data_IF_912814370111
#
_entry.id   IF_912814370111
#
_cell.length_a   1.000
_cell.length_b   1.000
_cell.length_c   1.000
_cell.angle_alpha   90.00
_cell.angle_beta   90.00
_cell.angle_gamma   90.00
#
_symmetry.space_group_name_H-M   'P 1'
#
loop_
_entity.id
_entity.type
_entity.pdbx_description
1 polymer ?
#
# COMPACT_ATOMS: atom_id res chain seq x y z
N UNK A 1 -15.70 5.09 4.87
CA UNK A 1 -16.01 3.94 4.92
C UNK A 1 -17.65 3.85 6.22
N UNK A 2 -17.40 5.19 7.06
CA UNK A 2 -18.32 5.38 8.21
C UNK A 2 -19.64 5.98 7.12
N UNK A 3 -19.55 6.92 6.11
CA UNK A 3 -20.68 7.45 5.46
C UNK A 3 -21.53 6.61 4.75
N UNK A 4 -20.72 5.35 4.40
CA UNK A 4 -21.14 3.91 3.61
C UNK A 4 -22.15 3.34 4.26
N UNK A 5 -21.43 2.84 5.72
CA UNK A 5 -22.22 2.60 6.87
C UNK A 5 -23.36 2.89 7.54
N UNK A 6 -23.36 4.37 7.63
CA UNK A 6 -24.70 5.03 7.97
C UNK A 6 -25.55 5.31 7.14
N UNK A 7 -25.35 5.07 5.38
CA UNK A 7 -26.59 5.24 4.49
C UNK A 7 -27.07 3.47 4.84
N UNK A 8 -25.82 2.83 4.71
CA UNK A 8 -27.12 1.43 4.84
C UNK A 8 -27.68 1.25 6.43
N UNK A 9 -27.09 1.90 7.67
CA UNK A 9 -27.75 1.55 8.01
C UNK A 9 -29.23 2.60 8.54
N UNK A 10 -29.20 3.68 8.12
CA UNK A 10 -30.18 4.72 7.53
C UNK A 10 -31.51 4.11 6.58
N UNK A 11 -31.06 2.96 6.36
CA UNK A 11 -31.66 2.53 5.25
C UNK A 11 -31.85 3.30 3.86
N UNK A 12 -31.27 4.04 3.54
CA UNK A 12 -30.69 4.92 2.21
C UNK A 12 -30.04 4.01 1.20
N UNK A 13 -29.76 3.03 1.06
CA UNK A 13 -29.41 2.21 0.18
C UNK A 13 -29.27 0.71 0.58
N UNK A 14 -28.56 -0.17 -0.40
CA UNK A 14 -27.82 -1.59 -0.06
C UNK A 14 -26.77 -1.92 -1.08
N UNK A 15 -25.84 -2.47 -0.39
CA UNK A 15 -24.74 -2.79 -0.99
C UNK A 15 -24.46 -4.45 -0.61
N UNK A 16 -23.82 -5.32 -1.51
CA UNK A 16 -23.12 -6.17 -1.25
C UNK A 16 -21.97 -6.46 -0.80
N UNK A 17 -21.21 -5.36 -1.64
CA UNK A 17 -19.59 -5.40 -0.82
C UNK A 17 -19.34 -4.21 -1.23
N UNK A 18 -17.37 -3.90 -0.86
CA UNK A 18 -17.22 -2.77 -1.14
C UNK A 18 -15.41 -3.22 -1.41
N UNK A 19 -14.89 -2.54 -2.42
CA UNK A 19 -13.26 -2.53 -2.55
C UNK A 19 -12.67 -1.62 -2.06
N UNK A 20 -11.51 -1.37 -1.18
CA UNK A 20 -11.11 -0.70 -1.44
C UNK A 20 -9.07 -0.78 -1.97
N UNK A 21 -9.09 1.11 -1.93
CA UNK A 21 -7.48 1.12 -2.97
C UNK A 21 -6.62 0.47 -1.40
N UNK A 22 -5.30 0.31 -2.39
CA UNK A 22 -4.30 0.48 -1.56
C UNK A 22 -3.62 1.91 -0.72
N UNK A 23 -3.41 2.21 0.14
CA UNK A 23 -3.32 1.73 1.34
C UNK A 23 -4.83 1.55 2.24
N UNK A 24 -5.32 0.72 2.90
CA UNK A 24 -6.37 0.67 3.51
C UNK A 24 -6.40 1.60 4.42
N UNK A 25 -5.46 2.46 5.17
CA UNK A 25 -5.38 3.47 5.80
C UNK A 25 -3.62 4.25 6.24
N UNK A 26 -3.65 4.96 6.87
CA UNK A 26 -2.43 5.71 6.87
C UNK A 26 -1.52 4.59 7.95
N UNK A 27 -2.04 3.85 9.00
CA UNK A 27 -1.51 3.05 9.71
C UNK A 27 -2.50 1.95 10.69
N UNK A 28 -2.15 0.99 11.01
CA UNK A 28 -3.01 -0.35 11.03
C UNK A 28 -4.27 0.06 12.23
N UNK A 29 -4.45 1.21 13.02
CA UNK A 29 -5.59 1.49 13.63
C UNK A 29 -6.77 1.93 12.59
N UNK A 30 -6.04 2.70 11.76
CA UNK A 30 -7.18 3.37 10.96
C UNK A 30 -7.88 1.83 9.78
N UNK A 31 -6.62 0.72 9.49
CA UNK A 31 -6.98 -0.10 8.69
C UNK A 31 -7.89 -1.38 9.29
N UNK A 32 -7.54 -1.38 10.44
CA UNK A 32 -8.64 -2.21 11.23
C UNK A 32 -10.17 -1.66 11.58
N UNK A 33 -10.24 -0.03 11.86
CA UNK A 33 -11.43 0.44 11.71
C UNK A 33 -12.14 0.32 10.35
N UNK A 34 -11.41 -0.01 9.27
CA UNK A 34 -11.91 0.14 7.78
C UNK A 34 -13.01 -1.20 7.69
N UNK A 35 -12.07 -2.37 8.50
CA UNK A 35 -12.49 -3.89 8.44
C UNK A 35 -13.66 -4.26 8.89
N UNK A 36 -13.37 -3.41 10.47
CA UNK A 36 -14.45 -3.40 11.14
C UNK A 36 -15.97 -2.74 11.05
N UNK A 37 -15.74 -2.06 10.48
CA UNK A 37 -17.02 -1.10 9.73
C UNK A 37 -17.37 -1.73 8.73
N UNK A 38 -17.03 -2.57 7.56
CA UNK A 38 -17.31 -3.37 6.61
C UNK A 38 -17.99 -4.56 7.01
N UNK A 39 -17.49 -5.18 8.26
CA UNK A 39 -17.94 -6.28 9.01
C UNK A 39 -19.22 -6.32 9.54
N UNK A 40 -19.54 -5.09 10.19
CA UNK A 40 -20.70 -4.19 11.28
C UNK A 40 -21.98 -4.67 10.43
N UNK A 41 -21.52 -4.18 8.81
CA UNK A 41 -22.93 -4.65 8.04
C UNK A 41 -23.10 -5.40 6.91
N UNK A 42 -22.08 -6.69 7.61
CA UNK A 42 -22.56 -7.32 6.50
C UNK A 42 -21.67 -7.40 4.98
N UNK A 43 -21.24 -6.73 4.95
CA UNK A 43 -20.19 -6.20 3.02
C UNK A 43 -19.18 -6.84 2.88
N UNK A 44 -18.86 -7.90 1.58
CA UNK A 44 -17.91 -8.33 1.48
C UNK A 44 -16.95 -7.09 0.83
N UNK A 45 -15.91 -7.70 1.38
CA UNK A 45 -15.36 -6.32 1.02
C UNK A 45 -13.71 -7.71 0.66
N UNK A 46 -12.88 -6.10 -0.36
CA UNK A 46 -11.55 -6.82 -1.54
C UNK A 46 -11.04 -5.63 -1.02
N UNK A 47 -9.54 -5.79 -1.09
CA UNK A 47 -8.13 -5.13 -1.13
C UNK A 47 -7.61 -5.14 -2.49
N UNK A 48 -7.87 -3.67 -2.92
CA UNK A 48 -7.43 -3.68 -4.37
C UNK A 48 -5.68 -3.25 -4.57
N UNK A 49 -5.21 -4.58 -4.47
CA UNK A 49 -3.61 -4.82 -4.56
C UNK A 49 -3.37 -5.53 -5.85
N UNK A 50 -3.02 -4.09 -6.98
CA UNK A 50 -3.40 -4.35 -8.32
C UNK A 50 -1.91 -4.95 -8.95
N UNK A 51 -0.56 -4.62 -8.14
CA UNK A 51 0.61 -5.47 -9.37
C UNK A 51 0.70 -6.41 -8.99
N UNK A 52 0.26 -7.48 -8.25
CA UNK A 52 0.56 -8.74 -8.37
C UNK A 52 -0.66 -9.58 -9.40
N UNK A 53 -1.31 -8.66 -10.07
CA UNK A 53 -2.50 -9.35 -11.76
C UNK A 53 -1.70 -8.57 -12.81
N UNK A 54 -0.63 -8.11 -12.66
CA UNK A 54 -0.01 -8.00 -13.44
C UNK A 54 0.38 -9.03 -14.16
N UNK A 55 0.79 -8.88 -15.73
CA UNK A 55 0.63 -9.82 -16.19
C UNK A 55 2.60 -10.91 -16.27
N UNK A 56 3.05 -9.41 -16.52
CA UNK A 56 4.47 -9.85 -16.11
C UNK A 56 5.26 -10.44 -14.41
N UNK A 57 3.89 -10.34 -13.32
CA UNK A 57 4.37 -10.82 -12.29
C UNK A 57 3.47 -12.22 -12.19
N UNK A 58 1.99 -11.95 -12.44
CA UNK A 58 1.76 -13.73 -12.75
C UNK A 58 1.99 -14.52 -13.40
N UNK A 59 2.83 -14.17 -14.69
CA UNK A 59 3.91 -15.04 -15.62
C UNK A 59 4.76 -15.38 -15.13
N UNK A 60 5.71 -14.77 -14.62
CA UNK A 60 7.05 -14.77 -13.46
C UNK A 60 6.69 -15.94 -12.63
N UNK A 61 5.92 -15.55 -11.68
CA UNK A 61 5.23 -16.70 -10.48
C UNK A 61 5.22 -18.16 -11.11
N UNK A 62 4.33 -18.36 -12.23
CA UNK A 62 4.30 -19.34 -13.19
C UNK A 62 5.42 -20.26 -13.55
N UNK A 63 6.46 -19.58 -14.45
CA UNK A 63 7.61 -19.79 -14.78
C UNK A 63 8.03 -20.27 -13.72
N UNK A 64 8.92 -19.01 -12.28
CA UNK A 64 9.55 -19.62 -11.02
C UNK A 64 8.97 -20.81 -10.91
N UNK A 65 7.90 -20.94 -10.58
CA UNK A 65 7.40 -22.33 -9.68
C UNK A 65 6.80 -23.49 -10.37
N UNK A 66 6.50 -23.58 -11.66
CA UNK A 66 6.66 -24.78 -12.73
C UNK A 66 7.74 -25.35 -13.66
N UNK A 67 8.96 -24.41 -13.56
CA UNK A 67 10.06 -24.62 -13.84
C UNK A 67 11.47 -24.40 -13.33
N UNK A 68 11.57 -23.42 -12.44
CA UNK A 68 12.50 -22.96 -11.59
C UNK A 68 12.33 -23.94 -10.34
N UNK A 69 11.21 -23.97 -9.91
CA UNK A 69 11.06 -24.61 -8.14
C UNK A 69 11.36 -26.42 -8.49
N UNK A 70 11.08 -26.64 -9.79
CA UNK A 70 11.68 -28.21 -10.19
C UNK A 70 12.73 -28.86 -10.17
N UNK A 71 13.16 -27.64 -10.60
CA UNK A 71 14.96 -27.54 -11.14
C UNK A 71 16.12 -27.47 -10.37
N UNK A 72 15.50 -26.66 -9.31
CA UNK A 72 16.41 -25.55 -8.11
C UNK A 72 15.91 -25.60 -6.70
N UNK A 73 14.71 -26.53 -6.34
CA UNK A 73 14.11 -26.17 -5.11
C UNK A 73 13.08 -24.95 -5.02
N UNK A 74 12.28 -24.55 -4.12
CA UNK A 74 11.18 -23.55 -4.20
C UNK A 74 12.53 -22.73 -3.70
N UNK A 75 11.67 -21.68 -4.29
CA UNK A 75 11.96 -19.88 -4.11
C UNK A 75 11.92 -19.68 -2.16
N UNK A 76 13.06 -18.66 -2.06
CA UNK A 76 13.03 -18.41 -0.57
C UNK A 76 13.82 -17.37 -0.28
N UNK A 77 13.84 -16.54 -1.19
CA UNK A 77 14.26 -15.13 -1.10
C UNK A 77 13.78 -14.25 -2.03
N UNK A 78 12.52 -13.10 -1.91
CA UNK A 78 12.64 -12.55 -2.28
C UNK A 78 13.24 -11.01 -2.45
N UNK A 79 13.63 -10.23 -3.31
CA UNK A 79 14.08 -8.45 -3.45
C UNK A 79 13.10 -7.95 -4.13
N UNK A 80 12.40 -7.37 -3.50
CA UNK A 80 11.57 -6.24 -4.49
C UNK A 80 12.29 -4.55 -4.04
N UNK A 81 12.06 -4.39 -4.98
CA UNK A 81 12.14 -2.51 -4.76
C UNK A 81 11.03 -1.64 -6.02
N UNK A 82 10.47 -0.75 -5.55
CA UNK A 82 9.70 0.27 -6.89
C UNK A 82 9.60 1.50 -6.49
N UNK A 83 10.12 2.22 -7.17
CA UNK A 83 10.81 3.55 -7.78
C UNK A 83 9.84 4.25 -8.31
N UNK A 84 9.84 5.87 -8.29
CA UNK A 84 9.06 6.68 -9.12
C UNK A 84 9.64 7.79 -8.96
N UNK A 85 9.18 9.07 -9.97
CA UNK A 85 9.70 10.58 -9.49
C UNK A 85 8.74 11.60 -8.78
N UNK A 86 8.08 10.37 -8.29
CA UNK A 86 7.65 11.17 -6.70
C UNK A 86 5.88 11.62 -7.23
N UNK A 87 5.15 11.65 -6.34
CA UNK A 87 3.80 11.67 -6.74
C UNK A 87 3.02 12.73 -7.60
N UNK A 88 2.16 13.20 -7.73
CA UNK A 88 1.63 14.06 -8.66
C UNK A 88 0.47 15.08 -8.21
N UNK A 89 0.05 14.19 -7.14
CA UNK A 89 -0.69 15.35 -5.95
C UNK A 89 -0.05 15.62 -4.64
N UNK A 90 0.04 17.57 -4.14
CA UNK A 90 0.02 17.89 -3.56
C UNK A 90 0.35 17.00 -1.89
N UNK A 91 -1.30 16.59 -2.03
CA UNK A 91 -1.15 16.19 -0.13
C UNK A 91 -0.64 14.97 -0.06
N UNK A 92 0.52 14.51 -1.20
CA UNK A 92 1.11 12.63 -0.63
C UNK A 92 2.52 13.79 -0.23
N UNK A 93 2.76 14.75 -0.26
CA UNK A 93 3.97 15.34 0.63
C UNK A 93 3.32 15.61 1.78
N UNK A 94 2.19 15.53 2.73
CA UNK A 94 1.79 16.03 3.23
C UNK A 94 1.80 14.81 4.70
N UNK A 95 2.21 14.18 5.66
CA UNK A 95 2.52 13.15 6.53
C UNK A 95 1.24 12.79 7.31
N UNK A 96 0.51 14.11 7.61
CA UNK A 96 -0.82 14.09 8.14
C UNK A 96 -1.95 13.17 7.40
N UNK A 97 -2.05 13.74 5.95
CA UNK A 97 -2.89 13.15 4.59
C UNK A 97 -2.49 11.44 4.43
N UNK A 98 -1.17 11.41 4.30
CA UNK A 98 -0.60 10.89 3.37
C UNK A 98 0.05 9.27 4.22
N UNK A 99 0.51 9.66 5.25
CA UNK A 99 0.88 8.98 6.54
C UNK A 99 2.34 8.05 7.12
N UNK A 100 3.11 8.37 5.51
CA UNK A 100 4.27 7.47 6.10
C UNK A 100 5.11 7.36 4.21
N UNK A 101 4.94 8.37 3.97
CA UNK A 101 5.36 8.73 2.39
C UNK A 101 5.99 7.31 1.72
N UNK A 102 6.76 6.84 1.10
CA UNK A 102 7.34 5.91 -0.09
C UNK A 102 6.44 4.72 1.11
N UNK A 103 7.21 4.18 2.26
CA UNK A 103 6.35 2.79 2.76
C UNK A 103 5.24 2.50 2.89
N UNK A 104 4.65 3.68 2.75
CA UNK A 104 3.33 3.57 2.67
C UNK A 104 2.69 3.42 1.62
N UNK A 105 2.68 4.51 0.20
CA UNK A 105 2.43 4.73 -1.11
C UNK A 105 2.99 3.20 -1.82
N UNK A 106 4.20 2.93 -1.69
CA UNK A 106 4.90 1.82 -2.47
C UNK A 106 5.06 0.70 -2.29
N UNK A 107 5.52 0.68 -0.75
CA UNK A 107 6.67 -0.69 0.10
C UNK A 107 5.02 -1.34 -0.23
N UNK A 108 4.03 -1.09 0.32
CA UNK A 108 2.91 -2.21 0.25
C UNK A 108 2.93 -2.96 -1.04
N UNK A 109 3.02 -2.45 -2.28
CA UNK A 109 2.79 -3.42 -3.27
C UNK A 109 4.36 -4.33 -3.35
N UNK A 110 5.73 -3.71 -2.96
CA UNK A 110 6.40 -4.61 -3.31
C UNK A 110 6.65 -5.89 -1.89
N UNK A 111 6.18 -5.58 -0.75
CA UNK A 111 6.09 -6.57 0.24
C UNK A 111 4.83 -7.80 -0.16
N UNK A 112 3.56 -7.45 -0.38
CA UNK A 112 2.73 -7.82 -1.05
C UNK A 112 3.19 -9.01 -2.53
N UNK A 113 3.96 -8.06 -3.72
CA UNK A 113 4.83 -8.80 -4.51
C UNK A 113 5.12 -10.20 -4.51
N UNK A 114 6.59 -9.63 -3.23
CA UNK A 114 7.32 -10.55 -2.32
C UNK A 114 7.01 -11.59 -2.02
N UNK A 115 5.55 -11.75 -1.32
CA UNK A 115 4.69 -12.51 -0.65
C UNK A 115 4.16 -13.24 -1.74
N UNK A 116 3.65 -12.35 -2.81
CA UNK A 116 2.79 -13.69 -3.53
C UNK A 116 3.77 -14.45 -4.14
N UNK A 117 5.29 -13.83 -4.69
CA UNK A 117 6.04 -14.48 -5.71
C UNK A 117 6.61 -15.96 -4.75
N UNK A 118 6.61 -15.80 -3.53
CA UNK A 118 7.12 -16.86 -2.53
C UNK A 118 6.32 -17.78 -2.50
N UNK A 119 5.14 -17.94 -2.34
CA UNK A 119 3.80 -18.46 -2.11
C UNK A 119 3.70 -19.54 -3.00
N UNK A 120 3.68 -20.60 -2.47
CA UNK A 120 3.22 -21.92 -3.51
C UNK A 120 1.80 -21.69 -4.18
N UNK A 121 1.74 -21.94 -5.29
CA UNK A 121 0.60 -22.00 -6.61
C UNK A 121 -0.13 -23.05 -5.33
N UNK A 122 -1.23 -22.29 -5.44
CA UNK A 122 -2.75 -23.36 -4.58
C UNK A 122 -2.44 -23.40 -3.21
N UNK A 123 -1.52 -22.56 -2.47
CA UNK A 123 -1.37 -22.43 -1.06
C UNK A 123 -1.76 -21.15 -0.45
N UNK A 124 -2.49 -20.74 0.33
CA UNK A 124 -3.08 -19.47 0.91
C UNK A 124 -1.76 -18.42 1.49
N UNK A 125 -2.55 -17.38 1.59
CA UNK A 125 -0.59 -16.10 1.56
C UNK A 125 -0.61 -16.23 2.60
N UNK A 126 -1.76 -16.81 4.09
CA UNK A 126 -1.84 -16.97 5.28
C UNK A 126 -0.44 -17.56 5.66
N UNK A 127 0.27 -18.78 4.78
CA UNK A 127 1.18 -19.95 4.64
C UNK A 127 2.63 -19.31 4.97
N UNK A 128 2.46 -17.83 4.20
CA UNK A 128 3.75 -16.75 4.90
C UNK A 128 3.39 -16.36 5.67
N UNK A 129 3.52 -16.06 6.83
CA UNK A 129 3.80 -15.40 7.82
C UNK A 129 4.80 -14.63 8.00
N UNK A 130 5.34 -13.41 8.34
CA UNK A 130 6.21 -12.68 8.70
C UNK A 130 6.67 -13.42 10.42
N UNK A 131 7.85 -13.58 11.06
CA UNK A 131 8.22 -13.60 12.07
C UNK A 131 8.91 -12.66 12.70
N UNK A 132 9.95 -11.80 12.18
CA UNK A 132 10.09 -10.66 12.39
C UNK A 132 10.52 -9.85 11.05
N UNK A 133 10.41 -8.67 11.35
CA UNK A 133 10.45 -7.26 10.50
C UNK A 133 11.69 -6.15 11.40
N UNK A 134 12.18 -6.30 10.40
CA UNK A 134 13.40 -4.67 10.25
C UNK A 134 13.05 -3.53 9.48
N UNK A 135 12.62 -2.81 9.66
CA UNK A 135 12.87 -1.24 8.56
C UNK A 135 13.42 -0.15 9.14
N UNK A 136 14.42 0.29 8.39
CA UNK A 136 14.73 1.72 8.11
C UNK A 136 13.68 2.97 7.63
N UNK A 137 13.94 3.77 8.17
CA UNK A 137 13.05 5.06 7.23
C UNK A 137 14.06 6.04 7.60
N UNK A 138 14.10 7.21 6.24
CA UNK A 138 14.85 8.35 6.59
C UNK A 138 14.29 9.51 6.00
N UNK A 139 13.86 10.17 6.13
CA UNK A 139 13.90 11.78 5.27
C UNK A 139 15.43 12.20 5.06
N UNK A 140 15.35 11.89 3.43
CA UNK A 140 17.15 12.48 3.06
C UNK A 140 17.29 13.98 2.40
N UNK A 141 15.67 13.84 1.63
CA UNK A 141 15.62 15.46 0.67
C UNK A 141 14.41 16.13 1.28
N UNK A 142 13.35 16.25 0.96
CA UNK A 142 12.26 16.63 0.88
C UNK A 142 12.26 17.45 2.87
N UNK A 143 12.52 17.16 3.73
CA UNK A 143 12.39 17.77 4.57
C UNK A 143 13.84 18.83 5.09
N UNK A 144 14.62 18.95 4.15
CA UNK A 144 16.01 19.74 3.65
C UNK A 144 15.42 21.33 3.40
N UNK A 145 15.53 22.17 3.81
CA UNK A 145 14.88 23.55 3.74
C UNK A 145 14.96 23.91 1.90
N UNK A 146 15.78 24.12 1.33
CA UNK A 146 15.94 24.05 -0.16
C UNK A 146 14.88 23.52 -0.77
N UNK A 147 14.94 21.81 -0.16
CA UNK A 147 13.69 21.10 -1.17
C UNK A 147 12.16 22.21 -0.71
N UNK A 148 12.27 22.05 0.56
CA UNK A 148 11.08 22.38 1.43
C UNK A 148 10.47 23.93 0.61
N UNK A 149 11.68 24.32 0.29
CA UNK A 149 11.10 25.75 -0.44
C UNK A 149 10.47 25.25 -2.25
N UNK A 150 10.92 24.92 -2.32
CA UNK A 150 10.86 24.27 -4.11
C UNK A 150 9.56 23.74 -3.73
N UNK A 151 9.15 22.66 -3.23
CA UNK A 151 7.77 22.60 -2.98
C UNK A 151 6.68 23.48 -2.36
N UNK A 152 7.43 24.09 -1.61
CA UNK A 152 6.37 25.28 -1.23
C UNK A 152 5.60 26.32 -2.71
N UNK A 153 6.81 26.74 -3.36
CA UNK A 153 6.70 27.25 -4.57
C UNK A 153 5.95 26.64 -5.36
N UNK A 154 6.10 25.27 -5.77
CA UNK A 154 5.19 24.12 -6.95
C UNK A 154 4.07 24.40 -6.32
N UNK A 155 3.52 24.36 -4.86
CA UNK A 155 2.30 24.43 -4.57
C UNK A 155 1.73 25.66 -4.88
N UNK A 156 2.04 26.65 -5.51
CA UNK A 156 1.65 28.05 -5.63
C UNK A 156 1.11 29.13 -4.05
N UNK A 157 1.49 27.88 -3.45
CA UNK A 157 2.08 28.68 -1.76
C UNK A 157 0.78 28.53 -1.23
N UNK A 158 0.39 27.25 -1.56
CA UNK A 158 -0.98 26.75 -0.78
C UNK A 158 -0.56 25.33 0.41
N UNK A 159 0.41 24.95 0.36
CA UNK A 159 1.21 24.38 1.25
C UNK A 159 2.58 24.77 1.85
N UNK A 160 2.81 25.27 3.08
CA UNK A 160 4.13 25.48 3.47
C UNK A 160 4.41 24.28 4.22
N UNK A 161 5.62 23.65 3.08
CA UNK A 161 6.24 22.34 3.92
C UNK A 161 7.34 22.98 4.35
N UNK A 162 8.05 23.96 4.82
CA UNK A 162 9.12 25.00 5.74
C UNK A 162 8.53 24.78 6.90
N UNK A 163 7.06 24.52 7.15
CA UNK A 163 6.47 24.76 9.11
C UNK A 163 5.80 23.08 8.90
N UNK A 164 5.70 22.34 7.89
CA UNK A 164 5.18 21.13 7.61
C UNK A 164 5.88 20.18 7.04
N UNK A 165 6.93 19.67 7.74
CA UNK A 165 7.49 18.57 6.72
C UNK A 165 7.35 17.70 5.86
N UNK A 166 7.70 17.63 4.67
CA UNK A 166 7.39 16.57 3.64
C UNK A 166 7.67 15.20 3.87
N UNK A 167 6.90 13.99 3.33
CA UNK A 167 7.76 12.53 2.91
C UNK A 167 8.44 12.83 2.17
N UNK A 168 9.55 11.92 2.14
CA UNK A 168 10.07 11.52 0.99
C UNK A 168 9.38 10.69 0.35
N UNK A 169 9.80 10.76 -1.10
CA UNK A 169 9.00 9.78 -1.76
C UNK A 169 10.22 9.51 -2.95
#
# INVERSE_FOLDING_TARGET
MEEIVNAIESGKGELIGVTCEKPLGRNVKEAKKVLELTQKVGLLDGYLENQVFAPSVTRGKEIIWSRGAKATGRPYLARAAEEHSGPHMPWFWEGELQGGGVLNDMMCHSVEEARFMLTEPGKSRESLTPKSVNAYASCLKWQRPEYAEILSQNSNGKTDYMNRPAEDF
#
